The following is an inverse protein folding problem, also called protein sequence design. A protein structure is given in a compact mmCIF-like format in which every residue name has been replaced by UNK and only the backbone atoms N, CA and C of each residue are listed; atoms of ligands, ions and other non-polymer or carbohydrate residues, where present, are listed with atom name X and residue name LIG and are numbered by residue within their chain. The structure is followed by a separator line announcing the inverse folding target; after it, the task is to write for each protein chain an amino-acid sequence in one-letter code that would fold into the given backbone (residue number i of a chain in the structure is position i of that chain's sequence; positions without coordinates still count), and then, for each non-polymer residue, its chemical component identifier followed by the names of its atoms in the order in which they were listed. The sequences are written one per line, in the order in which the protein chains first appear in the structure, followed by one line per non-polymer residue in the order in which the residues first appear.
data_IF_475015745964
#
_entry.id   IF_475015745964
#
_cell.length_a   1.000
_cell.length_b   1.000
_cell.length_c   1.000
_cell.angle_alpha   90.00
_cell.angle_beta   90.00
_cell.angle_gamma   90.00
#
_symmetry.space_group_name_H-M   'P 1'
#
loop_
_entity.id
_entity.type
_entity.pdbx_description
1 polymer ?
#
# COMPACT_ATOMS: atom_id res chain seq x y z
N UNK A 1 36.35 -6.85 19.65
CA UNK A 1 35.65 -5.86 18.64
C UNK A 1 34.21 -6.03 18.29
N UNK A 2 33.26 -5.83 18.56
CA UNK A 2 31.69 -6.04 17.91
C UNK A 2 31.36 -5.01 16.96
N UNK A 3 31.48 -5.11 15.68
CA UNK A 3 31.55 -3.79 14.60
C UNK A 3 30.16 -2.93 14.99
N UNK A 4 30.08 -1.69 14.85
CA UNK A 4 29.70 -0.68 15.17
C UNK A 4 28.08 -0.66 14.35
N UNK A 5 27.90 -2.20 13.46
CA UNK A 5 27.16 -2.76 12.69
C UNK A 5 26.13 -3.26 13.34
N UNK A 6 26.34 -3.84 14.61
CA UNK A 6 25.70 -5.01 15.41
C UNK A 6 25.18 -3.99 16.61
N UNK A 7 25.53 -3.34 17.03
CA UNK A 7 24.29 -2.49 18.13
C UNK A 7 23.73 -1.95 17.97
N UNK A 8 23.60 -1.22 16.77
CA UNK A 8 22.46 -0.77 15.59
C UNK A 8 21.35 -1.69 15.90
N UNK A 9 21.23 -3.03 15.63
CA UNK A 9 20.55 -3.83 15.22
C UNK A 9 20.03 -4.64 16.93
N UNK A 10 20.61 -4.28 18.00
CA UNK A 10 20.05 -5.08 18.96
C UNK A 10 19.24 -4.15 19.88
N UNK A 11 17.79 -4.56 20.10
CA UNK A 11 16.73 -3.90 21.07
C UNK A 11 17.87 -3.22 22.43
N UNK A 12 17.70 -1.96 22.64
CA UNK A 12 18.57 -1.43 23.88
C UNK A 12 17.14 -1.85 25.00
N UNK A 13 18.53 -2.47 26.37
CA UNK A 13 17.48 -2.03 27.76
C UNK A 13 16.48 -1.60 28.02
N UNK A 14 15.49 -2.41 28.84
CA UNK A 14 14.44 -1.60 29.10
C UNK A 14 14.21 -0.68 30.21
N UNK A 15 14.52 0.89 29.18
CA UNK A 15 14.49 1.80 29.82
C UNK A 15 15.32 3.61 29.51
N UNK A 16 15.99 2.99 28.24
CA UNK A 16 16.24 4.15 27.21
C UNK A 16 15.82 4.39 26.06
N UNK A 17 15.95 5.66 26.03
CA UNK A 17 15.75 5.83 24.45
C UNK A 17 16.29 5.64 23.03
N UNK A 18 15.24 5.37 21.97
CA UNK A 18 16.55 5.20 20.61
C UNK A 18 16.84 5.88 20.57
N UNK A 19 18.31 5.92 20.09
CA UNK A 19 18.69 6.83 19.39
C UNK A 19 18.15 7.33 18.00
N UNK A 20 17.89 8.14 17.95
CA UNK A 20 17.61 9.01 16.14
C UNK A 20 17.87 8.20 15.38
N UNK A 21 19.27 7.63 15.38
CA UNK A 21 19.47 6.65 13.99
C UNK A 21 19.63 5.22 13.87
N UNK A 22 19.11 4.85 15.93
CA UNK A 22 19.02 3.43 15.46
C UNK A 22 17.24 3.25 15.99
N UNK A 23 16.76 4.22 15.79
CA UNK A 23 15.17 4.59 14.80
C UNK A 23 14.24 4.39 13.71
N UNK A 24 15.46 5.22 13.21
CA UNK A 24 15.58 5.03 11.98
C UNK A 24 16.27 4.25 11.23
N UNK A 25 17.04 3.32 11.37
CA UNK A 25 17.78 1.86 10.92
C UNK A 25 17.09 0.65 11.44
N UNK A 26 15.96 0.66 12.41
CA UNK A 26 15.45 0.19 12.96
C UNK A 26 14.65 -0.84 11.92
N UNK A 27 14.78 -2.26 12.14
CA UNK A 27 14.59 -3.28 11.03
C UNK A 27 12.61 -2.85 10.70
N UNK A 28 12.42 -2.32 12.04
CA UNK A 28 10.72 -2.31 12.00
C UNK A 28 10.73 -0.76 10.68
N UNK A 29 11.26 -0.30 11.24
CA UNK A 29 11.20 1.22 10.14
C UNK A 29 12.14 1.04 8.49
N UNK A 30 12.65 -0.07 8.39
CA UNK A 30 13.29 -0.43 6.89
C UNK A 30 11.87 -1.52 6.40
N UNK A 31 11.39 -2.60 7.23
CA UNK A 31 10.65 -3.41 6.66
C UNK A 31 8.89 -2.13 6.37
N UNK A 32 8.49 -1.42 7.46
CA UNK A 32 7.80 -0.27 7.04
C UNK A 32 8.22 0.39 5.40
N UNK A 33 9.41 0.53 5.66
CA UNK A 33 9.91 1.30 4.48
C UNK A 33 9.50 0.50 3.14
N UNK A 34 9.83 -0.69 2.91
CA UNK A 34 10.18 -1.83 1.96
C UNK A 34 8.71 -1.79 1.50
N UNK A 35 7.35 -2.22 2.79
CA UNK A 35 6.23 -2.33 2.44
C UNK A 35 5.93 -1.05 1.70
N UNK A 36 6.10 0.22 2.25
CA UNK A 36 5.22 0.96 1.94
C UNK A 36 5.77 1.53 0.31
N UNK A 37 6.82 1.25 -0.40
CA UNK A 37 7.68 1.56 -1.12
C UNK A 37 6.96 0.16 -2.64
N UNK A 38 6.72 -0.81 -1.98
CA UNK A 38 6.44 -1.64 -2.94
C UNK A 38 4.93 -2.07 -3.06
N UNK A 39 4.07 -1.43 -1.80
CA UNK A 39 2.85 -0.91 -1.85
C UNK A 39 1.87 -0.03 -2.43
N UNK A 40 2.72 1.36 -2.29
CA UNK A 40 2.83 2.30 -3.17
C UNK A 40 3.03 2.24 -4.99
N UNK A 41 3.99 1.61 -5.16
CA UNK A 41 4.98 1.50 -6.55
C UNK A 41 3.61 0.55 -7.22
N UNK A 42 3.46 -0.57 -6.19
CA UNK A 42 2.56 -1.40 -7.31
C UNK A 42 0.78 -0.81 -7.53
N UNK A 43 0.52 -0.23 -6.42
CA UNK A 43 -1.05 0.46 -6.69
C UNK A 43 -0.60 1.56 -7.93
N UNK A 44 0.48 2.50 -7.58
CA UNK A 44 1.18 3.26 -8.85
C UNK A 44 0.49 2.73 -10.09
N UNK A 45 1.55 1.72 -10.54
CA UNK A 45 1.72 1.01 -11.68
C UNK A 45 -0.02 0.83 -12.27
N UNK A 46 -0.88 0.19 -11.06
CA UNK A 46 -2.07 -0.51 -11.66
C UNK A 46 -3.04 0.76 -12.09
N UNK A 47 -3.09 1.54 -11.66
CA UNK A 47 -3.43 2.87 -11.65
C UNK A 47 -3.32 3.10 -13.26
N UNK A 48 -1.93 3.82 -13.30
CA UNK A 48 -1.95 4.10 -14.80
C UNK A 48 -1.94 2.75 -16.23
N UNK A 49 -2.19 1.63 -15.16
CA UNK A 49 -2.34 0.50 -16.24
C UNK A 49 -3.82 0.79 -16.60
N UNK A 50 -4.51 0.81 -15.52
CA UNK A 50 -6.41 0.88 -15.47
C UNK A 50 -6.53 2.02 -16.50
N UNK A 51 -5.69 3.58 -16.64
CA UNK A 51 -6.13 4.79 -16.98
C UNK A 51 -5.94 4.67 -18.32
N UNK A 52 -4.62 3.61 -18.41
CA UNK A 52 -4.37 3.81 -20.17
C UNK A 52 -5.36 3.11 -21.11
N UNK A 53 -6.18 1.87 -19.92
CA UNK A 53 -7.13 0.91 -20.26
C UNK A 53 -8.52 1.61 -20.95
N UNK A 54 -8.54 2.81 -19.52
CA UNK A 54 -10.19 3.82 -19.70
C UNK A 54 -9.87 4.80 -20.69
N UNK A 55 -8.66 5.06 -21.02
CA UNK A 55 -8.97 5.99 -22.48
C UNK A 55 -8.94 5.70 -23.63
N UNK A 56 -8.56 3.73 -23.82
CA UNK A 56 -8.76 3.04 -24.92
C UNK A 56 -10.21 3.10 -25.09
N UNK A 57 -10.80 3.19 -24.11
CA UNK A 57 -12.22 2.77 -24.35
C UNK A 57 -13.19 3.23 -24.36
N UNK A 58 -12.57 4.81 -24.35
CA UNK A 58 -13.26 6.44 -24.08
C UNK A 58 -14.10 6.73 -23.26
N UNK A 59 -13.26 6.21 -22.31
CA UNK A 59 -13.75 6.53 -20.46
C UNK A 59 -13.07 8.11 -20.64
N UNK A 60 -13.23 8.85 -19.93
CA UNK A 60 -12.74 9.94 -19.27
C UNK A 60 -11.61 9.77 -18.04
N UNK A 61 -10.60 10.41 -17.91
CA UNK A 61 -9.44 9.75 -17.24
C UNK A 61 -9.86 10.35 -15.63
N UNK A 62 -10.68 9.38 -14.75
CA UNK A 62 -10.87 9.19 -13.76
C UNK A 62 -10.00 8.80 -13.05
N UNK A 63 -8.48 9.55 -12.67
CA UNK A 63 -7.35 8.48 -12.23
C UNK A 63 -7.32 9.04 -10.89
N UNK A 64 -8.88 9.05 -10.14
CA UNK A 64 -9.31 8.93 -9.17
C UNK A 64 -9.84 7.45 -8.43
N UNK A 65 -8.77 6.53 -8.26
CA UNK A 65 -8.83 6.16 -7.59
C UNK A 65 -9.04 6.52 -5.69
N UNK A 66 -10.62 6.68 -5.67
CA UNK A 66 -10.83 7.48 -4.72
C UNK A 66 -9.92 8.30 -3.70
N UNK A 67 -9.62 9.19 -3.13
CA UNK A 67 -8.76 9.74 -1.89
C UNK A 67 -9.60 9.71 -0.70
N UNK A 68 -10.80 9.65 -0.91
CA UNK A 68 -11.73 9.15 0.00
C UNK A 68 -11.26 7.79 0.92
N UNK A 69 -10.89 6.68 0.67
CA UNK A 69 -9.80 5.81 1.50
C UNK A 69 -8.83 6.22 2.07
N UNK A 70 -7.84 6.77 1.49
CA UNK A 70 -6.50 7.61 2.49
C UNK A 70 -7.45 8.29 3.46
N UNK A 71 -8.31 9.51 3.32
CA UNK A 71 -9.21 9.69 4.16
C UNK A 71 -9.54 9.67 5.14
N UNK A 72 -10.23 8.27 4.91
CA UNK A 72 -11.24 7.64 5.87
C UNK A 72 -10.32 6.56 6.50
N UNK A 73 -9.48 6.44 6.62
CA UNK A 73 -8.12 5.59 6.95
C UNK A 73 -7.31 5.78 7.61
N UNK A 74 -6.66 7.34 7.25
CA UNK A 74 -5.77 8.01 8.61
C UNK A 74 -6.81 9.40 9.11
N UNK A 75 -7.43 10.06 8.74
CA UNK A 75 -8.15 10.96 9.39
C UNK A 75 -9.16 10.39 10.39
N UNK A 76 -9.88 9.44 9.88
CA UNK A 76 -11.03 9.02 10.56
C UNK A 76 -10.39 7.72 11.57
N UNK A 77 -9.49 6.97 11.32
CA UNK A 77 -9.21 5.47 12.00
C UNK A 77 -8.05 6.27 12.55
N UNK A 78 -7.09 6.21 11.51
CA UNK A 78 -5.72 6.48 12.60
C UNK A 78 -5.81 7.33 13.71
N UNK A 79 -6.20 8.86 13.13
CA UNK A 79 -6.89 10.17 13.82
C UNK A 79 -7.36 10.23 14.98
N UNK A 80 -8.50 9.51 15.15
CA UNK A 80 -9.66 9.29 16.27
C UNK A 80 -9.02 7.98 17.36
N UNK A 81 -8.26 7.08 16.70
CA UNK A 81 -7.47 6.18 17.90
C UNK A 81 -6.59 6.80 18.71
N UNK A 82 -5.94 7.61 17.56
CA UNK A 82 -4.73 8.13 18.47
C UNK A 82 -5.28 9.21 19.16
N UNK A 83 -6.15 10.11 19.10
CA UNK A 83 -6.58 11.37 20.00
C UNK A 83 -7.51 10.44 20.87
N UNK A 84 -7.90 9.58 20.64
CA UNK A 84 -8.79 8.53 21.77
C UNK A 84 -7.74 8.25 22.97
N UNK A 85 -6.63 8.11 22.86
CA UNK A 85 -5.63 7.70 23.75
C UNK A 85 -4.79 8.90 24.55
N UNK A 86 -4.47 9.74 23.87
CA UNK A 86 -3.96 10.72 24.31
C UNK A 86 -5.04 11.47 25.24
N UNK A 87 -6.24 11.47 25.03
CA UNK A 87 -7.20 11.96 26.12
C UNK A 87 -7.11 11.17 27.04
N UNK A 88 -7.18 10.09 27.01
CA UNK A 88 -6.74 9.14 28.84
C UNK A 88 -5.24 9.57 28.95
N UNK A 89 -4.69 9.42 28.60
CA UNK A 89 -3.39 10.06 29.07
C UNK A 89 -3.44 11.52 29.26
N UNK A 90 -3.89 12.77 28.77
CA UNK A 90 -4.66 13.93 29.32
C UNK A 90 -4.98 13.61 30.76
N UNK A 91 -6.21 12.71 30.56
CA UNK A 91 -6.79 12.41 32.07
C UNK A 91 -6.29 11.70 33.15
N UNK A 92 -5.15 11.16 32.84
CA UNK A 92 -4.26 10.25 33.89
C UNK A 92 -3.43 11.95 34.49
N UNK A 93 -3.05 12.94 33.25
CA UNK A 93 -2.34 13.41 34.17
C UNK A 93 -3.28 14.72 34.96
N UNK A 94 -4.71 14.60 34.78
CA UNK A 94 -4.99 15.46 35.44
C UNK A 94 -5.66 16.89 34.81
N UNK A 95 -4.92 16.76 33.58
CA UNK A 95 -5.22 17.73 32.52
C UNK A 95 -6.13 17.26 31.45
N UNK A 96 -7.13 18.71 31.50
CA UNK A 96 -8.47 18.56 30.61
C UNK A 96 -7.84 19.33 29.19
N UNK A 97 -8.67 19.07 27.69
CA UNK A 97 -8.24 19.80 26.70
C UNK A 97 -7.58 20.91 26.52
N UNK A 98 -8.37 22.17 27.18
CA UNK A 98 -8.16 23.12 27.28
C UNK A 98 -6.91 23.52 27.91
N UNK A 99 -6.01 22.69 28.45
CA UNK A 99 -5.06 23.23 29.21
C UNK A 99 -3.37 22.49 28.07
N UNK A 100 -3.91 22.06 27.13
CA UNK A 100 -2.71 21.62 26.39
C UNK A 100 -2.95 22.57 24.54
N UNK A 101 -2.10 22.67 24.55
CA UNK A 101 -1.96 24.02 22.96
C UNK A 101 -1.98 22.53 22.23
N UNK A 102 -1.25 21.28 22.28
CA UNK A 102 -1.33 20.42 21.36
C UNK A 102 -1.84 18.91 22.24
N UNK A 103 -2.24 18.19 21.61
CA UNK A 103 -2.74 17.06 21.88
C UNK A 103 -1.75 15.95 20.88
N UNK A 104 -1.13 15.27 22.41
CA UNK A 104 0.47 14.29 21.77
C UNK A 104 -0.15 13.23 22.73
N UNK A 105 -0.25 11.88 22.16
CA UNK A 105 0.37 10.47 22.64
C UNK A 105 1.64 10.41 22.67
N UNK A 106 1.75 9.98 23.73
CA UNK A 106 3.42 9.02 23.93
C UNK A 106 3.69 7.33 23.72
N UNK A 107 4.10 7.05 23.30
CA UNK A 107 4.58 5.57 23.73
C UNK A 107 3.91 4.78 22.49
N UNK A 108 4.28 2.98 22.46
CA UNK A 108 3.54 2.57 21.64
C UNK A 108 2.43 2.09 21.49
N UNK A 109 1.52 2.48 22.67
CA UNK A 109 0.04 1.91 22.71
C UNK A 109 -0.48 3.27 22.10
N UNK A 110 -0.22 4.39 21.43
CA UNK A 110 -0.93 5.27 20.56
C UNK A 110 -1.35 4.79 19.37
N UNK A 111 -0.16 3.31 19.02
CA UNK A 111 0.03 3.46 17.69
C UNK A 111 -0.36 1.89 17.18
N UNK A 112 -0.03 1.18 18.44
CA UNK A 112 -0.72 -0.23 18.30
C UNK A 112 -1.91 -0.77 17.94
N UNK A 113 -3.13 -0.34 17.98
CA UNK A 113 -4.36 -0.58 17.62
C UNK A 113 -4.39 0.07 16.06
N UNK A 114 -4.02 1.42 16.02
CA UNK A 114 -3.74 1.47 14.49
C UNK A 114 -3.47 0.75 12.96
N UNK A 115 -2.09 0.33 14.10
CA UNK A 115 -0.93 -0.69 12.92
C UNK A 115 -1.78 -1.79 12.79
N UNK A 116 -2.35 -2.33 13.87
CA UNK A 116 -3.29 -3.76 13.44
C UNK A 116 -4.24 -3.53 12.74
N UNK A 117 -5.02 -2.08 12.83
CA UNK A 117 -6.12 -2.19 11.69
C UNK A 117 -6.08 -2.10 10.48
N UNK A 118 -4.63 -1.50 10.16
CA UNK A 118 -3.96 -1.17 8.53
C UNK A 118 -3.56 -2.51 8.27
N UNK A 119 -2.92 -3.34 8.98
CA UNK A 119 -2.40 -4.35 8.78
C UNK A 119 -3.75 -5.72 8.28
N UNK A 120 -4.60 -5.38 8.86
CA UNK A 120 -6.06 -6.20 8.43
C UNK A 120 -6.65 -5.54 7.51
N UNK A 121 -6.55 -4.14 7.14
CA UNK A 121 -6.77 -3.81 6.37
C UNK A 121 -6.36 -4.14 4.88
N UNK A 122 -5.05 -4.52 4.99
CA UNK A 122 -3.63 -4.95 3.85
C UNK A 122 -4.14 -5.90 3.49
N UNK A 123 -3.91 -6.84 4.49
CA UNK A 123 -4.15 -8.40 4.57
C UNK A 123 -5.60 -8.59 3.31
N UNK A 124 -6.97 -7.70 3.94
CA UNK A 124 -7.43 -8.02 2.85
C UNK A 124 -7.94 -7.93 1.57
N UNK A 125 -7.41 -6.90 1.48
CA UNK A 125 -6.97 -6.29 0.30
C UNK A 125 -6.13 -7.14 -0.82
N UNK A 126 -5.40 -7.67 -0.08
CA UNK A 126 -4.20 -8.56 -0.54
C UNK A 126 -5.28 -9.71 -1.25
N UNK A 127 -6.11 -10.10 -0.63
CA UNK A 127 -6.77 -11.36 -0.82
C UNK A 127 -7.56 -11.14 -2.14
N UNK A 128 -8.59 -9.93 -2.07
CA UNK A 128 -9.01 -9.61 -2.91
C UNK A 128 -8.88 -9.51 -4.37
N UNK A 129 -7.52 -8.55 -4.61
CA UNK A 129 -6.48 -8.17 -4.84
C UNK A 129 -6.01 -9.91 -6.13
N UNK A 130 -5.99 -11.28 -4.96
CA UNK A 130 -5.26 -12.21 -5.24
C UNK A 130 -6.59 -13.14 -6.12
N UNK A 131 -7.93 -12.60 -5.31
CA UNK A 131 -9.29 -13.21 -6.08
C UNK A 131 -9.41 -12.69 -7.40
N UNK A 132 -8.85 -11.43 -7.92
CA UNK A 132 -9.01 -10.46 -8.68
C UNK A 132 -8.11 -11.51 -9.95
N UNK A 133 -6.75 -11.30 -9.27
CA UNK A 133 -5.52 -12.26 -10.53
C UNK A 133 -6.35 -12.78 -10.95
N UNK A 134 -6.71 -14.13 -9.99
CA UNK A 134 -6.85 -15.56 -10.25
C UNK A 134 -8.06 -15.29 -11.32
N UNK A 135 -9.08 -14.72 -11.31
CA UNK A 135 -10.43 -14.10 -11.76
C UNK A 135 -10.11 -13.79 -13.32
N UNK A 136 -9.02 -12.64 -13.36
CA UNK A 136 -8.64 -12.21 -14.82
C UNK A 136 -8.16 -12.62 -15.60
N UNK A 137 -7.01 -13.94 -14.95
CA UNK A 137 -6.09 -14.76 -15.31
C UNK A 137 -6.66 -15.45 -16.26
N UNK A 138 -7.98 -16.02 -15.87
CA UNK A 138 -8.57 -16.82 -16.98
C UNK A 138 -9.17 -16.08 -18.05
N UNK A 139 -9.89 -14.94 -18.09
CA UNK A 139 -10.03 -13.73 -18.78
C UNK A 139 -9.08 -13.79 -19.85
N UNK A 140 -7.93 -13.45 -19.47
CA UNK A 140 -6.76 -13.10 -20.25
C UNK A 140 -6.47 -14.33 -21.23
N UNK A 141 -6.19 -15.97 -20.40
CA UNK A 141 -6.06 -16.81 -21.31
C UNK A 141 -7.08 -17.28 -22.40
N UNK A 142 -8.28 -17.14 -21.93
CA UNK A 142 -9.89 -17.35 -22.54
C UNK A 142 -9.99 -16.52 -24.07
N UNK A 143 -10.15 -15.03 -23.78
CA UNK A 143 -10.54 -14.57 -25.19
C UNK A 143 -9.47 -13.65 -25.72
N UNK A 144 -8.86 -12.77 -25.66
CA UNK A 144 -7.59 -12.07 -25.82
C UNK A 144 -6.40 -12.74 -26.06
N UNK A 145 -5.76 -13.80 -25.97
CA UNK A 145 -4.99 -15.04 -26.22
C UNK A 145 -4.88 -15.56 -27.03
N UNK A 146 -6.52 -15.59 -27.19
CA UNK A 146 -6.86 -16.65 -28.91
C UNK A 146 -7.18 -15.22 -29.87
N UNK A 147 -8.22 -14.54 -29.76
CA UNK A 147 -8.21 -13.32 -30.88
C UNK A 147 -6.59 -12.50 -30.92
N UNK A 148 -5.82 -12.48 -30.79
CA UNK A 148 -4.31 -12.32 -30.90
C UNK A 148 -3.98 -13.48 -31.77
N UNK A 149 -3.96 -14.54 -31.68
CA UNK A 149 -3.58 -16.07 -32.12
C UNK A 149 -4.33 -15.98 -33.67
N UNK A 150 -5.64 -15.49 -33.69
CA UNK A 150 -6.31 -15.51 -34.37
C UNK A 150 -6.07 -14.37 -35.27
N UNK A 151 -5.55 -13.25 -35.22
CA UNK A 151 -5.30 -12.07 -35.78
C UNK A 151 -3.63 -12.03 -36.51
N UNK A 152 -2.70 -13.22 -35.70
CA UNK A 152 -1.82 -13.60 -36.41
C UNK A 152 -1.88 -14.69 -37.80
N UNK A 153 -2.41 -15.64 -36.93
CA UNK A 153 -2.85 -16.74 -38.45
C UNK A 153 -3.52 -16.53 -39.51
N UNK A 154 -4.56 -15.45 -39.18
CA UNK A 154 -5.31 -14.22 -40.66
C UNK A 154 -4.29 -13.67 -41.72
N UNK A 155 -3.66 -12.75 -40.57
CA UNK A 155 -2.15 -12.05 -41.38
C UNK A 155 -1.23 -12.65 -42.00
N UNK A 156 -0.72 -13.83 -41.50
CA UNK A 156 0.14 -15.49 -41.81
C UNK A 156 -0.33 -15.91 -43.11
N UNK A 157 -1.60 -16.01 -43.31
CA UNK A 157 -2.46 -16.90 -44.50
C UNK A 157 -2.94 -15.52 -45.51
N UNK A 158 -2.70 -14.57 -45.35
CA UNK A 158 -3.36 -13.13 -46.30
C UNK A 158 -1.85 -13.23 -46.42
N UNK A 159 -0.37 -13.37 -46.13
CA UNK A 159 0.93 -12.78 -47.05
C UNK A 159 1.29 -14.04 -47.57
N UNK A 160 0.61 -14.92 -47.31
CA UNK A 160 1.08 -16.13 -47.58
C UNK A 160 0.29 -16.51 -49.19
N UNK A 161 -1.02 -15.80 -49.49
CA UNK A 161 -1.79 -15.77 -50.75
C UNK A 161 -1.41 -14.89 -51.44
N UNK A 162 -1.00 -13.61 -50.84
CA UNK A 162 -0.34 -12.49 -52.03
C UNK A 162 0.79 -12.85 -52.90
N UNK A 163 1.53 -13.50 -51.33
CA UNK A 163 2.86 -14.45 -52.37
C UNK A 163 2.94 -14.96 -53.09
N UNK A 164 1.36 -15.69 -53.49
CA UNK A 164 1.45 -16.70 -55.13
C UNK A 164 0.98 -16.49 -55.71
N UNK A 165 0.09 -14.90 -55.75
CA UNK A 165 -0.62 -14.59 -56.92
C UNK A 165 0.44 -13.38 -57.48
N UNK A 166 1.76 -13.26 -57.31
CA UNK A 166 2.65 -12.35 -57.80
C UNK A 166 3.67 -13.33 -58.19
#
# INVERSE_FOLDING_TARGET
MKSCLLTVFDPPPRGEDYTILQALLSLDMIILFLATFCGLGSSLTALDNLGQIGESLGYPNHALASPLGSYILNVRVTGMLYDREAMKQLTARGLTRKDVKDLTCLGSQCYKLPFVILAAVTFFGALVALGLAIRTRKFYKGDIYKKFRGESHESESVMVSDSRKS
#
